data_IF_452623088989
#
_entry.id   IF_452623088989
#
_cell.length_a   1.000
_cell.length_b   1.000
_cell.length_c   1.000
_cell.angle_alpha   90.00
_cell.angle_beta   90.00
_cell.angle_gamma   90.00
#
_symmetry.space_group_name_H-M   'P 1'
#
loop_
_entity.id
_entity.type
_entity.pdbx_description
1 polymer ?
#
# COMPACT_ATOMS: atom_id res chain seq x y z
N UNK A 1 -1.87 -21.20 14.64
CA UNK A 1 -2.82 -21.67 13.91
C UNK A 1 -2.46 -20.30 12.52
N UNK A 2 -2.50 -21.56 11.14
CA UNK A 2 -1.84 -21.00 10.42
C UNK A 2 -2.97 -20.10 10.00
N UNK A 3 -3.19 -18.66 10.33
CA UNK A 3 -4.56 -17.71 9.54
C UNK A 3 -4.26 -17.42 8.42
N UNK A 4 -4.51 -18.52 7.27
CA UNK A 4 -4.19 -18.34 6.13
C UNK A 4 -5.97 -18.01 5.35
N UNK A 5 -5.32 -16.71 4.94
CA UNK A 5 -6.99 -16.09 4.27
C UNK A 5 -6.96 -17.08 2.55
N UNK A 6 -8.71 -17.24 2.82
CA UNK A 6 -8.96 -18.06 1.61
C UNK A 6 -9.17 -17.05 0.46
N UNK A 7 -7.45 -16.38 0.08
CA UNK A 7 -7.11 -15.63 -1.22
C UNK A 7 -8.13 -15.91 -2.71
N UNK A 8 -8.18 -15.64 -3.59
CA UNK A 8 -8.62 -15.76 -5.26
C UNK A 8 -7.42 -16.82 -5.44
N UNK A 9 -7.29 -17.56 -6.51
CA UNK A 9 -6.53 -18.27 -6.73
C UNK A 9 -6.72 -18.24 -8.52
N UNK A 10 -7.41 -17.12 -9.01
CA UNK A 10 -7.21 -17.50 -10.13
C UNK A 10 -6.53 -16.66 -11.41
N UNK A 11 -5.97 -15.67 -10.63
CA UNK A 11 -4.74 -14.65 -10.95
C UNK A 11 -3.34 -14.78 -11.09
N UNK A 12 -2.81 -14.85 -12.28
CA UNK A 12 -1.68 -15.28 -12.51
C UNK A 12 -0.26 -14.33 -11.80
N UNK A 13 0.58 -15.63 -11.64
CA UNK A 13 1.79 -15.16 -10.45
C UNK A 13 2.49 -14.02 -11.53
N UNK A 14 2.55 -12.63 -10.64
CA UNK A 14 2.86 -11.51 -11.43
C UNK A 14 4.82 -11.88 -11.13
N UNK A 15 5.39 -11.61 -12.74
CA UNK A 15 6.39 -12.04 -12.95
C UNK A 15 7.40 -11.20 -12.16
N UNK A 16 8.17 -12.22 -11.69
CA UNK A 16 9.59 -11.43 -11.13
C UNK A 16 10.45 -10.34 -11.88
N UNK A 17 10.81 -10.87 -12.91
CA UNK A 17 10.88 -9.86 -14.25
C UNK A 17 10.34 -8.27 -14.27
N UNK A 18 9.23 -8.46 -13.97
CA UNK A 18 8.40 -6.99 -13.77
C UNK A 18 9.42 -6.00 -13.14
N UNK A 19 9.35 -6.41 -11.68
CA UNK A 19 9.77 -6.07 -10.96
C UNK A 19 11.63 -5.88 -10.51
N UNK A 20 12.03 -7.02 -11.03
CA UNK A 20 13.49 -7.19 -10.48
C UNK A 20 14.15 -6.06 -10.81
N UNK A 21 14.29 -4.89 -11.64
CA UNK A 21 15.19 -4.18 -11.83
C UNK A 21 15.13 -3.04 -10.47
N UNK A 22 13.96 -3.01 -9.65
CA UNK A 22 13.75 -2.33 -8.68
C UNK A 22 14.52 -2.77 -7.29
N UNK A 23 13.67 -4.33 -7.12
CA UNK A 23 14.27 -5.75 -5.89
C UNK A 23 15.89 -5.02 -5.78
N UNK A 24 16.79 -5.34 -7.13
CA UNK A 24 17.91 -5.29 -7.55
C UNK A 24 18.38 -3.97 -6.49
N UNK A 25 17.37 -2.92 -6.70
CA UNK A 25 17.88 -1.57 -6.50
C UNK A 25 17.84 -1.21 -4.92
N UNK A 26 16.93 -1.89 -4.43
CA UNK A 26 16.60 -1.89 -3.13
C UNK A 26 17.33 -2.41 -1.97
N UNK A 27 17.57 -3.78 -2.69
CA UNK A 27 18.82 -4.59 -2.13
C UNK A 27 20.29 -3.88 -2.15
N UNK A 28 20.96 -3.27 -3.17
CA UNK A 28 21.91 -2.29 -3.29
C UNK A 28 21.72 -1.36 -1.95
N UNK A 29 20.74 -0.48 -1.71
CA UNK A 29 20.67 0.41 -1.34
C UNK A 29 20.97 -0.10 0.19
N UNK A 30 19.94 -1.15 0.54
CA UNK A 30 20.19 -1.46 2.07
C UNK A 30 21.79 -2.20 2.73
N UNK A 31 22.13 -2.79 1.55
CA UNK A 31 23.62 -3.26 1.53
C UNK A 31 24.55 -2.36 1.46
N UNK A 32 24.20 -0.87 1.29
CA UNK A 32 25.25 0.58 1.00
C UNK A 32 24.58 1.20 2.35
N UNK A 33 23.37 1.16 2.91
CA UNK A 33 23.28 1.78 4.15
C UNK A 33 22.95 0.56 5.72
N UNK A 34 24.24 -0.19 5.38
CA UNK A 34 23.82 -1.67 6.51
C UNK A 34 23.10 -0.76 8.13
N UNK A 35 23.88 0.12 8.44
CA UNK A 35 23.90 0.87 9.50
C UNK A 35 22.32 1.22 9.92
N UNK A 36 21.57 1.73 8.82
CA UNK A 36 20.81 2.73 8.90
C UNK A 36 19.02 1.98 8.24
N UNK A 37 19.45 0.83 7.50
CA UNK A 37 18.29 -0.16 7.01
C UNK A 37 18.92 -1.14 7.19
N UNK A 38 17.32 -2.58 6.93
CA UNK A 38 18.11 -4.35 7.31
C UNK A 38 16.83 -4.53 6.19
N UNK A 39 16.97 -5.44 5.59
CA UNK A 39 15.99 -6.47 4.42
C UNK A 39 15.55 -7.43 5.65
N UNK A 40 13.85 -7.55 5.22
CA UNK A 40 13.40 -8.50 5.99
C UNK A 40 13.45 -9.45 4.97
N UNK A 41 14.08 -11.05 5.08
CA UNK A 41 14.23 -11.86 4.04
C UNK A 41 13.33 -12.29 3.34
N UNK A 42 13.04 -12.93 2.47
CA UNK A 42 11.84 -13.63 1.38
C UNK A 42 12.15 -14.82 2.07
N UNK A 43 10.63 -15.58 1.58
CA UNK A 43 10.41 -17.14 2.06
C UNK A 43 11.13 -18.11 1.72
N UNK A 44 11.45 -18.26 0.62
CA UNK A 44 12.31 -18.82 0.17
C UNK A 44 14.41 -18.52 0.92
N UNK A 45 14.19 -17.87 1.35
CA UNK A 45 15.81 -17.52 1.92
C UNK A 45 15.65 -17.55 3.27
N UNK A 46 14.87 -17.61 4.20
CA UNK A 46 14.63 -17.52 5.62
C UNK A 46 14.47 -19.08 5.89
N UNK A 47 15.06 -19.39 7.10
CA UNK A 47 14.87 -20.93 8.24
C UNK A 47 13.79 -20.92 8.65
N UNK A 48 13.35 -20.20 9.29
CA UNK A 48 12.21 -19.42 10.17
C UNK A 48 11.10 -19.99 9.87
N UNK A 49 10.21 -20.91 10.11
CA UNK A 49 9.15 -20.51 10.03
C UNK A 49 8.14 -19.38 9.59
N UNK A 50 8.37 -19.09 8.82
CA UNK A 50 7.35 -17.47 8.76
C UNK A 50 5.98 -17.95 8.47
N UNK A 51 5.09 -17.06 9.67
CA UNK A 51 3.89 -16.75 9.06
C UNK A 51 2.60 -16.36 8.01
N UNK A 52 3.73 -15.57 7.58
CA UNK A 52 3.20 -14.83 6.48
C UNK A 52 2.46 -15.58 5.48
N UNK A 53 1.46 -15.16 5.04
CA UNK A 53 0.44 -15.11 3.98
C UNK A 53 0.07 -13.84 3.16
N UNK A 54 1.27 -14.35 2.14
CA UNK A 54 0.55 -13.32 1.13
C UNK A 54 -0.30 -14.00 0.00
N UNK A 55 -1.01 -12.98 -0.71
CA UNK A 55 -1.90 -13.48 -1.97
C UNK A 55 -0.91 -14.25 -2.93
N UNK A 56 -1.57 -15.29 -3.70
CA UNK A 56 -1.19 -16.02 -4.41
C UNK A 56 0.05 -15.74 -5.70
N UNK A 57 -0.49 -14.36 -6.12
CA UNK A 57 0.08 -13.31 -7.12
C UNK A 57 1.51 -12.82 -6.91
N UNK A 58 1.72 -12.79 -5.46
CA UNK A 58 3.11 -12.44 -5.36
C UNK A 58 3.70 -13.27 -4.39
N UNK A 59 3.64 -14.62 -4.97
CA UNK A 59 4.66 -15.40 -4.42
C UNK A 59 6.09 -15.36 -4.47
N UNK A 60 6.00 -14.87 -5.96
CA UNK A 60 7.37 -14.92 -6.53
C UNK A 60 8.37 -13.35 -6.07
N UNK A 61 7.76 -12.80 -5.65
CA UNK A 61 8.62 -11.57 -4.73
C UNK A 61 8.46 -11.84 -3.64
N UNK A 62 7.59 -12.50 -2.81
CA UNK A 62 7.19 -12.76 -1.51
C UNK A 62 8.39 -14.16 -1.17
N UNK A 63 8.86 -14.82 -1.89
CA UNK A 63 10.16 -15.22 -2.00
C UNK A 63 11.37 -15.04 -1.86
N UNK A 64 11.51 -13.75 -2.20
CA UNK A 64 13.03 -12.74 -2.26
C UNK A 64 12.99 -11.82 -1.43
N UNK A 65 12.30 -11.61 -1.29
CA UNK A 65 12.01 -10.11 -0.15
C UNK A 65 10.52 -10.21 0.69
N UNK A 66 10.50 -10.15 2.06
CA UNK A 66 9.59 -9.72 2.88
C UNK A 66 9.12 -8.47 3.26
N UNK A 67 10.50 -7.57 2.96
CA UNK A 67 10.20 -5.89 3.66
C UNK A 67 11.66 -5.17 3.73
N UNK A 68 11.35 -4.17 4.52
CA UNK A 68 12.82 -3.32 4.39
C UNK A 68 11.93 -2.38 5.65
N UNK A 69 12.98 -2.91 7.00
CA UNK A 69 13.33 -2.06 8.19
C UNK A 69 14.38 -0.95 7.78
N UNK A 70 13.55 0.68 8.29
CA UNK A 70 14.45 1.49 8.57
C UNK A 70 14.48 1.97 9.74
N UNK A 71 15.84 1.87 10.83
CA UNK A 71 16.43 2.02 11.94
C UNK A 71 15.46 0.88 13.59
N UNK A 72 14.96 0.04 12.55
CA UNK A 72 13.68 -0.89 13.67
C UNK A 72 12.15 -0.59 13.01
N UNK A 73 11.83 0.47 12.14
CA UNK A 73 10.47 0.38 11.98
C UNK A 73 10.00 -0.36 10.83
N UNK A 74 9.35 -1.19 10.30
CA UNK A 74 9.23 -1.93 9.18
C UNK A 74 8.14 -0.56 8.21
N UNK A 75 8.80 0.28 7.33
CA UNK A 75 8.63 0.65 6.02
C UNK A 75 7.59 0.00 4.85
N UNK A 76 8.21 -0.95 5.02
CA UNK A 76 7.85 -1.35 3.79
C UNK A 76 7.35 -3.20 4.16
N UNK A 77 6.12 -4.05 3.94
CA UNK A 77 5.86 -5.41 4.07
C UNK A 77 5.84 -5.70 2.74
N UNK A 78 6.10 -6.98 2.28
CA UNK A 78 5.14 -8.26 1.21
C UNK A 78 5.37 -9.78 2.07
N UNK A 79 5.41 -9.56 3.44
CA UNK A 79 5.10 -11.02 4.28
C UNK A 79 4.41 -10.43 5.49
N UNK A 80 3.37 -9.91 5.48
CA UNK A 80 2.38 -9.55 6.63
C UNK A 80 2.02 -10.76 7.51
N UNK A 81 2.58 -11.10 8.73
CA UNK A 81 2.34 -12.54 9.43
C UNK A 81 1.10 -11.88 10.16
N UNK A 82 0.65 -10.81 11.09
CA UNK A 82 -0.60 -10.40 11.78
C UNK A 82 -1.08 -9.33 10.84
N UNK A 83 -2.39 -9.63 10.62
CA UNK A 83 -3.32 -8.11 10.06
C UNK A 83 -4.11 -7.59 11.26
N UNK A 84 -4.00 -6.00 11.47
CA UNK A 84 -4.85 -5.59 11.85
C UNK A 84 -6.32 -5.65 11.06
N UNK A 85 -7.21 -5.65 11.71
CA UNK A 85 -8.57 -5.83 10.76
C UNK A 85 -9.09 -4.41 11.36
N UNK A 86 -9.08 -3.80 11.91
CA UNK A 86 -9.48 -2.56 12.95
C UNK A 86 -8.17 -1.09 12.40
N UNK A 87 -9.43 -0.17 12.21
CA UNK A 87 -8.59 1.46 11.53
C UNK A 87 -8.65 1.30 10.51
N UNK A 88 -7.34 1.94 9.32
CA UNK A 88 -7.66 2.64 8.14
C UNK A 88 -8.46 1.78 7.24
N UNK A 89 -9.14 0.68 7.77
CA UNK A 89 -9.59 -0.40 6.73
C UNK A 89 -11.34 -0.47 6.95
N UNK A 90 -11.67 0.63 7.85
CA UNK A 90 -13.14 0.13 8.09
C UNK A 90 -13.98 0.31 6.88
N UNK A 91 -13.64 0.76 5.77
CA UNK A 91 -14.38 0.94 4.37
C UNK A 91 -13.98 -0.19 3.29
N UNK A 92 -12.83 -0.76 3.74
CA UNK A 92 -12.31 -1.65 2.80
C UNK A 92 -12.70 -2.88 2.62
N UNK A 93 -13.53 -3.44 1.29
CA UNK A 93 -13.64 -5.11 1.09
C UNK A 93 -13.35 -6.04 2.48
N UNK A 94 -13.73 -7.26 1.78
CA UNK A 94 -13.00 -8.56 2.41
C UNK A 94 -11.30 -7.93 2.67
N UNK A 95 -10.86 -8.92 3.82
CA UNK A 95 -9.18 -9.16 3.92
C UNK A 95 -8.76 -9.68 2.78
N UNK A 96 -9.34 -10.38 1.77
CA UNK A 96 -8.81 -11.03 0.51
C UNK A 96 -8.95 -10.02 -0.70
N UNK A 97 -9.23 -8.62 -0.45
CA UNK A 97 -9.82 -7.63 -1.48
C UNK A 97 -8.20 -6.48 -1.56
N UNK A 98 -7.33 -6.58 -0.76
CA UNK A 98 -6.48 -5.90 -0.48
C UNK A 98 -4.98 -6.24 0.36
N UNK A 99 -3.98 -5.75 -0.38
CA UNK A 99 -2.39 -6.53 0.74
C UNK A 99 -1.89 -5.44 0.90
N UNK A 100 -1.87 -5.13 2.91
CA UNK A 100 -1.06 -4.14 3.22
C UNK A 100 0.03 -4.01 2.61
N UNK A 101 0.97 -2.83 2.35
CA UNK A 101 2.02 -3.00 1.78
C UNK A 101 3.06 -1.69 3.03
N UNK A 102 2.29 -1.01 3.70
CA UNK A 102 2.77 -0.15 5.23
C UNK A 102 1.00 -0.20 5.87
N UNK A 103 1.63 -0.23 7.44
CA UNK A 103 0.29 -0.17 7.77
C UNK A 103 1.21 0.46 9.54
N UNK A 104 0.12 1.30 9.94
CA UNK A 104 0.24 2.20 11.82
C UNK A 104 -0.78 1.93 11.75
N UNK A 105 -1.41 1.83 13.28
CA UNK A 105 -2.73 2.01 13.57
C UNK A 105 -4.12 3.08 12.89
N UNK A 106 -3.35 4.35 12.15
CA UNK A 106 -4.30 5.52 12.11
C UNK A 106 -3.92 5.51 9.97
N UNK A 107 -3.52 4.54 9.43
CA UNK A 107 -3.04 4.61 8.28
C UNK A 107 -2.30 3.39 7.63
N UNK A 108 -2.20 3.37 6.13
CA UNK A 108 -2.23 2.17 5.49
C UNK A 108 -1.90 2.33 3.84
N UNK A 109 -0.54 1.48 3.55
CA UNK A 109 -0.77 1.83 1.58
C UNK A 109 -1.23 0.23 1.61
N UNK A 110 -2.17 0.72 0.67
CA UNK A 110 -2.79 -0.92 -0.17
C UNK A 110 -2.16 -0.92 -1.16
N UNK A 111 -2.09 -2.72 -1.46
CA UNK A 111 -2.63 -3.06 -2.69
C UNK A 111 -3.54 -3.21 -3.44
N UNK A 112 -4.49 -3.15 -3.97
CA UNK A 112 -5.74 -3.83 -4.61
C UNK A 112 -5.36 -4.76 -5.23
N UNK A 113 -6.67 -5.83 -5.05
CA UNK A 113 -6.59 -6.71 -5.62
C UNK A 113 -8.40 -7.13 -6.42
N UNK A 114 -8.26 -7.67 -7.59
CA UNK A 114 -9.64 -8.01 -8.02
C UNK A 114 -9.95 -9.24 -7.65
N UNK A 115 -11.46 -9.23 -8.06
CA UNK A 115 -11.86 -10.88 -7.80
C UNK A 115 -11.72 -11.88 -7.61
N UNK A 116 -10.51 -12.03 -8.76
CA UNK A 116 -9.52 -12.93 -9.02
C UNK A 116 -8.46 -12.65 -8.16
N UNK A 117 -7.73 -12.08 -7.63
CA UNK A 117 -6.53 -11.80 -6.90
C UNK A 117 -6.24 -11.38 -7.36
N UNK A 118 -6.05 -10.70 -8.35
CA UNK A 118 -5.00 -10.20 -9.78
C UNK A 118 -4.17 -8.58 -9.22
N UNK A 119 -2.86 -8.31 -8.80
CA UNK A 119 -2.67 -7.52 -8.03
C UNK A 119 -3.02 -6.27 -8.88
N UNK A 120 -3.61 -4.78 -8.21
CA UNK A 120 -3.90 -3.26 -9.41
C UNK A 120 -2.94 -2.03 -8.94
N UNK A 121 -3.97 -1.18 -8.74
CA UNK A 121 -2.83 -0.08 -8.20
C UNK A 121 -2.66 0.05 -6.90
N UNK A 122 -2.05 0.82 -6.37
CA UNK A 122 -1.72 0.88 -4.59
C UNK A 122 -2.58 2.42 -4.29
N UNK A 123 -2.78 2.29 -3.04
CA UNK A 123 -3.79 3.69 -2.39
C UNK A 123 -3.01 3.62 -1.16
N UNK A 124 -3.07 4.64 -0.81
CA UNK A 124 -2.77 5.02 0.35
C UNK A 124 -4.11 5.82 1.15
N UNK A 125 -4.11 4.95 2.72
CA UNK A 125 -5.10 5.40 3.26
C UNK A 125 -4.89 6.29 4.75
N UNK A 126 -5.09 7.67 4.92
CA UNK A 126 -5.12 8.55 6.08
C UNK A 126 -5.97 7.87 7.17
N UNK A 127 -6.37 9.24 7.95
CA UNK A 127 -7.06 9.07 9.45
C UNK A 127 -8.41 9.62 8.69
N UNK A 128 -8.47 10.26 7.64
CA UNK A 128 -9.77 10.37 6.54
C UNK A 128 -10.56 9.51 6.28
N UNK A 129 -9.99 8.23 6.11
CA UNK A 129 -10.25 7.38 5.52
C UNK A 129 -10.57 7.58 3.74
N UNK A 130 -10.00 8.96 3.28
CA UNK A 130 -9.83 8.98 1.57
C UNK A 130 -9.18 8.16 1.26
N UNK A 131 -9.34 7.69 -0.22
CA UNK A 131 -8.25 7.05 -1.07
C UNK A 131 -7.38 7.87 -1.50
N UNK A 132 -5.91 7.77 -1.66
CA UNK A 132 -5.14 8.29 -2.26
C UNK A 132 -4.45 7.84 -3.53
N UNK A 133 -4.43 7.73 -4.69
CA UNK A 133 -3.74 6.91 -5.62
C UNK A 133 -2.24 7.08 -5.65
N UNK A 134 -1.60 5.96 -5.00
CA UNK A 134 -0.38 6.40 -4.58
C UNK A 134 0.73 5.77 -5.91
N UNK A 135 0.32 4.46 -6.52
CA UNK A 135 0.66 4.06 -7.68
C UNK A 135 -0.21 3.30 -8.29
N UNK A 136 0.32 3.31 -9.91
CA UNK A 136 -0.25 2.78 -11.22
C UNK A 136 -0.19 1.08 -10.97
N UNK A 137 0.49 0.41 -10.14
CA UNK A 137 0.66 -0.88 -9.41
C UNK A 137 1.78 -1.02 -8.77
N UNK A 138 1.74 -2.46 -8.11
CA UNK A 138 3.13 -2.80 -7.66
C UNK A 138 4.32 -2.00 -7.81
N UNK A 139 4.76 -2.39 -8.71
CA UNK A 139 6.35 -2.50 -9.33
C UNK A 139 6.23 -0.43 -9.59
N UNK A 140 5.86 0.27 -9.78
CA UNK A 140 6.02 1.44 -9.71
C UNK A 140 5.46 2.39 -8.05
N UNK A 141 4.93 1.28 -7.48
CA UNK A 141 4.80 1.91 -6.07
C UNK A 141 6.27 1.25 -5.49
N UNK A 142 6.73 0.73 -5.41
CA UNK A 142 8.31 -0.23 -5.23
C UNK A 142 9.06 0.85 -5.28
N UNK A 143 8.99 1.31 -6.65
CA UNK A 143 10.10 2.53 -7.40
C UNK A 143 10.19 3.98 -6.49
N UNK A 144 8.68 4.89 -6.32
CA UNK A 144 8.77 5.55 -5.68
C UNK A 144 9.29 5.34 -4.13
N UNK A 145 9.29 4.05 -3.69
CA UNK A 145 9.47 3.61 -2.27
C UNK A 145 11.26 3.46 -2.57
N UNK A 146 11.52 3.52 -3.24
CA UNK A 146 12.99 3.05 -3.63
C UNK A 146 14.02 4.43 -3.93
N UNK A 147 13.04 5.43 -4.21
CA UNK A 147 13.54 6.78 -4.33
C UNK A 147 13.42 7.61 -3.14
N UNK A 148 12.08 7.26 -2.15
CA UNK A 148 12.10 8.13 -0.62
C UNK A 148 13.32 6.92 0.35
N UNK A 149 13.77 6.05 -0.03
CA UNK A 149 14.80 5.17 0.67
C UNK A 149 16.01 5.86 0.83
N UNK A 150 16.21 6.13 -0.88
CA UNK A 150 17.55 6.58 -1.01
C UNK A 150 17.58 7.55 -0.70
N UNK A 151 17.14 8.89 -0.54
CA UNK A 151 16.96 9.84 -0.44
C UNK A 151 17.13 9.76 1.03
N UNK A 152 16.02 9.33 1.33
CA UNK A 152 16.13 9.53 3.17
C UNK A 152 17.81 8.82 4.02
N UNK A 153 18.15 7.60 3.12
CA UNK A 153 18.93 6.96 3.50
C UNK A 153 20.70 7.99 3.29
N UNK A 154 20.35 8.70 2.34
CA UNK A 154 21.35 10.23 2.03
C UNK A 154 21.43 11.39 2.99
N UNK A 155 20.47 11.51 3.66
CA UNK A 155 20.53 12.84 4.40
C UNK A 155 20.28 12.02 6.11
N UNK A 156 20.01 10.35 6.03
CA UNK A 156 20.64 10.07 7.66
C UNK A 156 22.12 9.79 7.62
N UNK A 157 22.98 9.30 5.99
CA UNK A 157 24.44 9.71 6.15
C UNK A 157 25.15 10.71 6.52
N UNK A 158 24.29 11.93 5.62
CA UNK A 158 24.86 13.72 6.07
C UNK A 158 24.93 13.48 7.41
N UNK A 159 23.96 12.98 8.00
CA UNK A 159 24.10 13.67 9.48
C UNK A 159 25.49 13.10 10.56
N UNK A 160 25.99 12.26 9.95
CA UNK A 160 27.10 11.22 10.29
C UNK A 160 26.78 9.90 11.49
N UNK A 161 27.69 9.29 12.32
CA UNK A 161 27.25 8.47 12.66
C UNK A 161 26.78 8.69 14.01
N UNK A 162 25.73 7.66 14.14
CA UNK A 162 24.88 7.33 15.23
C UNK A 162 25.32 8.16 16.97
N UNK A 163 26.57 8.20 17.23
CA UNK A 163 27.74 7.83 18.16
C UNK A 163 27.25 9.66 19.00
N UNK A 164 26.56 10.48 18.40
CA UNK A 164 26.02 11.74 19.29
C UNK A 164 25.14 12.32 19.37
N UNK A 165 23.90 11.37 18.65
CA UNK A 165 22.71 11.27 18.78
C UNK A 165 22.06 9.98 19.71
N UNK A 166 21.01 10.43 20.86
CA UNK A 166 20.35 9.07 21.67
C UNK A 166 20.03 8.20 20.22
N UNK A 167 19.80 6.69 20.30
CA UNK A 167 19.29 6.07 19.23
C UNK A 167 18.02 6.51 18.35
N UNK A 168 17.22 6.85 20.17
CA UNK A 168 15.80 7.56 19.28
C UNK A 168 15.90 8.57 18.61
N UNK A 169 16.27 9.49 18.11
CA UNK A 169 16.53 10.64 17.84
C UNK A 169 16.47 10.42 16.50
N UNK A 170 17.84 9.02 16.12
CA UNK A 170 18.09 8.60 14.80
C UNK A 170 16.84 8.14 13.79
N UNK A 171 16.34 6.94 14.76
CA UNK A 171 14.71 6.36 14.21
C UNK A 171 13.84 7.75 13.82
N UNK A 172 13.25 8.40 14.76
CA UNK A 172 12.44 9.34 14.35
C UNK A 172 12.85 10.13 13.68
N UNK A 173 14.65 10.66 13.23
CA UNK A 173 14.56 11.34 12.09
C UNK A 173 14.38 10.20 10.95
N UNK A 174 14.41 9.37 10.84
CA UNK A 174 14.46 8.19 9.80
C UNK A 174 13.06 8.23 9.25
N UNK A 175 12.20 8.36 10.40
CA UNK A 175 10.37 8.17 10.26
C UNK A 175 10.16 9.54 9.54
N UNK A 176 10.49 10.90 10.13
CA UNK A 176 10.25 11.85 9.72
C UNK A 176 10.54 12.22 8.60
N UNK A 177 11.87 11.40 8.06
CA UNK A 177 12.11 11.54 6.31
C UNK A 177 11.57 10.62 5.56
N UNK A 178 10.93 9.67 5.77
CA UNK A 178 9.91 8.46 5.16
C UNK A 178 8.81 9.70 4.81
N UNK A 179 8.21 10.03 6.45
CA UNK A 179 6.72 10.81 6.03
C UNK A 179 6.90 11.76 4.89
N UNK A 180 8.40 12.62 4.83
CA UNK A 180 8.17 13.94 4.13
C UNK A 180 8.68 13.24 2.73
N UNK A 181 9.37 12.12 2.86
CA UNK A 181 9.71 12.43 0.88
C UNK A 181 8.63 10.77 0.36
N UNK A 182 7.89 10.49 1.19
CA UNK A 182 6.91 9.59 0.25
C UNK A 182 5.64 9.38 1.76
N UNK A 183 5.24 9.38 2.83
CA UNK A 183 4.40 8.86 3.40
C UNK A 183 3.21 9.70 3.30
N UNK A 184 3.50 11.10 4.14
CA UNK A 184 2.76 12.69 3.97
C UNK A 184 2.07 12.51 2.49
N UNK A 185 2.37 12.33 1.50
CA UNK A 185 1.89 12.49 -0.32
C UNK A 185 0.43 11.48 -0.44
N UNK A 186 1.48 10.41 0.38
CA UNK A 186 0.52 8.78 -0.17
C UNK A 186 -1.09 8.79 0.94
N UNK A 187 -0.47 9.34 2.08
CA UNK A 187 -1.53 9.16 3.36
C UNK A 187 -2.24 10.61 2.97
N UNK A 188 -2.30 11.22 2.50
CA UNK A 188 -3.00 12.49 2.31
C UNK A 188 -2.94 13.67 3.46
N UNK A 189 -1.54 13.26 3.86
CA UNK A 189 -1.32 14.27 4.70
C UNK A 189 -0.51 15.37 4.15
N UNK A 190 -0.17 15.82 3.26
CA UNK A 190 0.17 17.32 2.36
C UNK A 190 -0.98 18.22 2.36
N UNK A 191 -0.87 19.30 2.02
CA UNK A 191 -1.84 20.20 1.84
C UNK A 191 -2.44 19.64 0.44
N UNK A 192 -4.18 20.05 0.75
CA UNK A 192 -4.50 19.61 -0.20
C UNK A 192 -4.98 20.62 -1.77
N UNK A 193 -4.63 21.73 -1.62
CA UNK A 193 -4.41 22.28 -2.73
C UNK A 193 -3.60 21.48 -4.36
N UNK A 194 -3.02 20.23 -4.38
CA UNK A 194 -1.91 19.73 -5.08
C UNK A 194 -2.50 18.53 -5.47
N UNK A 195 -3.76 18.27 -5.17
CA UNK A 195 -4.25 16.92 -5.17
C UNK A 195 -5.69 16.82 -6.18
N UNK A 196 -5.56 15.99 -7.48
CA UNK A 196 -6.82 16.01 -8.16
C UNK A 196 -7.92 14.91 -7.64
N UNK A 197 -9.17 15.97 -6.88
CA UNK A 197 -9.96 15.29 -6.41
C UNK A 197 -10.71 14.54 -7.45
N UNK A 198 -11.41 13.16 -7.38
CA UNK A 198 -12.30 12.28 -8.17
C UNK A 198 -13.29 12.71 -7.61
N UNK A 199 -14.58 12.82 -7.86
CA UNK A 199 -16.02 12.65 -7.24
C UNK A 199 -16.49 11.26 -7.42
N UNK A 200 -17.32 10.75 -6.31
CA UNK A 200 -18.12 10.02 -6.47
C UNK A 200 -19.33 10.06 -6.90
N UNK A 201 -19.95 9.19 -8.13
CA UNK A 201 -20.58 9.48 -9.09
C UNK A 201 -21.81 8.20 -9.00
N UNK A 202 -23.08 8.71 -9.21
CA UNK A 202 -24.24 7.98 -9.41
C UNK A 202 -24.20 6.92 -10.56
N UNK A 203 -24.10 5.46 -9.87
CA UNK A 203 -23.80 4.26 -11.56
C UNK A 203 -24.84 4.40 -12.15
N UNK A 204 -25.68 4.89 -12.18
CA UNK A 204 -26.76 5.13 -13.44
C UNK A 204 -26.16 6.20 -14.90
N UNK A 205 -25.45 6.84 -13.95
CA UNK A 205 -25.14 8.78 -15.00
C UNK A 205 -23.27 8.37 -14.71
N UNK A 206 -22.90 7.59 -14.73
CA UNK A 206 -21.31 6.98 -14.32
C UNK A 206 -20.64 6.95 -15.82
N UNK A 207 -21.52 6.30 -16.60
CA UNK A 207 -20.72 5.33 -18.12
C UNK A 207 -20.42 4.37 -17.73
N UNK A 208 -20.43 3.88 -16.60
CA UNK A 208 -19.45 2.64 -16.43
C UNK A 208 -20.32 1.64 -16.41
N UNK A 209 -20.07 0.13 -17.60
CA UNK A 209 -21.31 -0.43 -17.61
C UNK A 209 -20.78 -2.40 -16.83
N UNK A 210 -21.07 -3.05 -16.63
CA UNK A 210 -21.73 -4.26 -15.85
C UNK A 210 -21.04 -3.88 -14.13
N UNK A 211 -21.38 -3.62 -13.72
CA UNK A 211 -21.56 -2.87 -12.48
C UNK A 211 -22.06 -3.69 -11.23
N UNK A 212 -21.95 -4.11 -10.00
CA UNK A 212 -22.67 -5.53 -9.09
C UNK A 212 -23.50 -4.75 -8.61
N UNK A 213 -25.02 -5.51 -8.86
CA UNK A 213 -26.03 -5.42 -8.02
C UNK A 213 -25.82 -4.79 -6.62
N UNK A 214 -26.11 -4.01 -6.24
CA UNK A 214 -26.59 -2.81 -4.73
C UNK A 214 -24.94 -1.96 -4.89
N UNK A 215 -24.35 -1.42 -6.46
CA UNK A 215 -23.62 -0.51 -6.18
C UNK A 215 -24.45 0.60 -5.43
N UNK A 216 -23.83 1.60 -4.78
CA UNK A 216 -24.60 2.78 -4.56
C UNK A 216 -23.51 3.99 -5.03
N UNK A 217 -22.15 4.24 -5.36
CA UNK A 217 -21.47 4.85 -6.27
C UNK A 217 -20.21 4.00 -6.86
N UNK A 218 -19.71 5.37 -7.35
CA UNK A 218 -18.51 4.88 -8.60
C UNK A 218 -17.43 5.91 -8.48
N UNK A 219 -16.48 5.88 -8.20
CA UNK A 219 -14.89 6.72 -9.03
C UNK A 219 -14.03 5.85 -10.15
N UNK A 220 -13.80 6.66 -10.73
CA UNK A 220 -13.22 6.35 -12.24
C UNK A 220 -11.83 6.55 -12.38
N UNK A 221 -11.22 6.05 -11.59
CA UNK A 221 -9.27 6.94 -11.80
C UNK A 221 -8.55 6.00 -13.19
N UNK A 222 -9.12 5.54 -13.87
CA UNK A 222 -8.60 5.26 -15.30
C UNK A 222 -7.39 6.23 -16.04
N UNK A 223 -7.93 7.47 -15.66
CA UNK A 223 -7.57 8.62 -16.31
C UNK A 223 -6.95 9.46 -15.28
N UNK A 224 -6.81 9.02 -13.90
CA UNK A 224 -6.62 9.74 -12.66
C UNK A 224 -4.97 10.39 -12.55
N UNK A 225 -4.55 11.50 -12.41
CA UNK A 225 -3.29 10.94 -12.13
C UNK A 225 -2.86 10.60 -10.83
N UNK A 226 -1.56 10.01 -10.51
CA UNK A 226 -0.76 9.39 -9.13
C UNK A 226 -1.20 10.55 -8.41
N UNK A 227 -1.59 10.64 -6.99
CA UNK A 227 -2.12 11.38 -5.79
C UNK A 227 -3.19 11.78 -6.22
N UNK A 228 -3.99 11.18 -6.89
CA UNK A 228 -5.59 12.08 -6.82
C UNK A 228 -5.96 10.99 -6.03
N UNK A 229 -7.41 11.84 -5.57
CA UNK A 229 -8.04 11.59 -4.03
C UNK A 229 -9.15 11.41 -4.18
N UNK A 230 -9.90 10.15 -3.93
CA UNK A 230 -11.15 9.84 -3.68
C UNK A 230 -11.69 9.91 -2.06
N UNK A 231 -12.96 10.60 -2.04
CA UNK A 231 -13.01 10.98 -0.55
C UNK A 231 -14.47 10.25 -0.44
N UNK A 232 -14.09 8.88 0.20
CA UNK A 232 -15.41 8.06 0.68
C UNK A 232 -16.53 8.84 1.24
N UNK A 233 -16.08 9.50 2.38
CA UNK A 233 -17.36 9.97 3.10
C UNK A 233 -18.16 11.11 2.48
N UNK A 234 -17.66 11.48 1.46
CA UNK A 234 -18.99 12.82 0.98
C UNK A 234 -19.96 12.11 -0.24
N UNK A 235 -19.85 10.84 0.09
CA UNK A 235 -20.90 10.26 -1.10
C UNK A 235 -22.52 10.62 0.08
N UNK A 236 -23.69 10.96 -0.69
CA UNK A 236 -24.79 11.23 -0.30
C UNK A 236 -25.56 9.60 -0.78
N UNK A 237 -25.41 8.62 -0.05
CA UNK A 237 -26.04 7.23 0.21
C UNK A 237 -27.27 6.87 0.86
N UNK A 238 -28.12 6.25 1.12
CA UNK A 238 -28.97 5.77 1.64
C UNK A 238 -27.89 4.67 3.03
N UNK A 239 -28.37 5.09 4.55
CA UNK A 239 -27.37 3.84 5.32
C UNK A 239 -26.54 4.75 6.25
N UNK A 240 -26.13 4.04 6.34
CA UNK A 240 -24.56 4.36 7.47
C UNK A 240 -23.58 4.47 6.56
N UNK A 241 -22.66 5.46 6.24
CA UNK A 241 -21.05 5.65 5.42
C UNK A 241 -20.13 4.51 5.78
N UNK A 242 -20.28 4.35 6.67
CA UNK A 242 -19.47 3.37 7.57
C UNK A 242 -19.47 1.66 7.61
N UNK A 243 -21.29 1.66 7.14
CA UNK A 243 -21.47 0.08 6.50
C UNK A 243 -20.97 0.06 5.27
N UNK A 244 -20.56 1.14 4.18
CA UNK A 244 -20.27 0.58 3.13
C UNK A 244 -18.96 0.06 2.95
N UNK A 245 -18.88 -0.65 1.58
CA UNK A 245 -17.57 -1.52 1.28
C UNK A 245 -16.80 -1.36 0.12
N UNK A 246 -15.85 -1.05 -0.02
CA UNK A 246 -14.89 -0.59 -1.35
C UNK A 246 -15.46 -1.82 -2.03
N UNK A 247 -15.33 -2.23 -3.54
CA UNK A 247 -14.85 -3.17 -4.42
C UNK A 247 -14.04 -2.35 -5.74
N UNK A 248 -13.03 -3.26 -5.95
CA UNK A 248 -11.96 -3.00 -6.94
C UNK A 248 -12.32 -3.19 -8.37
N UNK A 249 -12.61 -2.56 -9.16
CA UNK A 249 -12.92 -2.71 -10.83
C UNK A 249 -11.53 -2.65 -11.10
N UNK A 250 -11.48 -3.08 -12.70
CA UNK A 250 -10.02 -2.74 -13.84
C UNK A 250 -9.16 -2.65 -12.62
N UNK A 251 -7.90 -3.11 -12.18
CA UNK A 251 -7.22 -3.39 -11.46
C UNK A 251 -7.32 -2.26 -10.23
N UNK A 252 -8.05 -2.30 -9.96
CA UNK A 252 -8.37 -1.18 -8.58
C UNK A 252 -8.32 -0.04 -9.47
N UNK A 253 -8.57 0.28 -10.62
CA UNK A 253 -8.74 1.97 -11.04
C UNK A 253 -10.34 2.39 -11.47
N UNK A 254 -11.14 1.74 -10.68
CA UNK A 254 -12.32 1.25 -11.06
C UNK A 254 -12.93 1.11 -9.42
N UNK A 255 -13.36 2.48 -8.54
CA UNK A 255 -13.88 2.07 -7.17
C UNK A 255 -15.43 2.02 -7.05
N UNK A 256 -15.70 1.27 -6.76
CA UNK A 256 -17.43 0.63 -6.38
C UNK A 256 -17.42 0.49 -5.21
N UNK A 257 -18.51 1.65 -4.20
CA UNK A 257 -18.85 1.31 -3.14
C UNK A 257 -20.29 0.82 -3.21
N UNK A 258 -20.31 -0.24 -2.10
CA UNK A 258 -21.77 -1.33 -1.83
C UNK A 258 -21.98 -1.03 -0.77
N UNK A 259 -23.26 -1.46 -0.72
CA UNK A 259 -23.93 -1.59 0.88
C UNK A 259 -23.41 -3.56 1.01
N UNK A 260 -23.26 -3.15 2.36
CA UNK A 260 -22.69 -4.79 3.05
C UNK A 260 -23.44 -5.95 2.69
#
# INVERSE_FOLDING_TARGET
>A
MNNSLPWPTEAEVLPLASVRPVLDRLASLVNTHEEDSTLIPGLAVTEEEVAADPPPALEQIGDELGGIEVRGLTMLTLQIEDRTDVGPYTLLGPATSYYPLYETPEAAVVLALDEDGTPGAVYGIGEDLALQLAADDLAAYLERFADALETTLDALAERGPADDESEGSRADAAEQLMDQHLFAALLGMAEPDESAEIPLQDPATSGLTDLPEGTLAVADLRSAPVGARVDLMEVDVPGDPLEMHVLWRERGRVIVLCDS
#
